data_IF_192488579247
#
_entry.id   IF_192488579247
#
_cell.length_a   1.000
_cell.length_b   1.000
_cell.length_c   1.000
_cell.angle_alpha   90.00
_cell.angle_beta   90.00
_cell.angle_gamma   90.00
#
_symmetry.space_group_name_H-M   'P 1'
#
loop_
_entity.id
_entity.type
_entity.pdbx_description
1 polymer ?
#
# COMPACT_ATOMS: atom_id res chain seq x y z
N UNK A 1 -25.47 -9.27 3.02
CA UNK A 1 -25.15 -10.37 1.88
C UNK A 1 -23.91 -11.21 3.27
N UNK A 2 -23.78 -12.61 3.27
CA UNK A 2 -23.29 -13.58 4.18
C UNK A 2 -21.41 -13.08 3.45
N UNK A 3 -20.92 -14.00 4.31
CA UNK A 3 -19.38 -13.79 4.20
C UNK A 3 -18.77 -14.69 2.86
N UNK A 4 -19.40 -15.70 2.91
CA UNK A 4 -19.24 -16.58 1.54
C UNK A 4 -19.24 -15.97 0.22
N UNK A 5 -20.62 -14.84 -0.06
CA UNK A 5 -20.87 -14.05 -0.68
C UNK A 5 -19.58 -13.28 -1.13
N UNK A 6 -19.17 -12.34 -0.11
CA UNK A 6 -17.79 -11.34 0.29
C UNK A 6 -16.69 -11.95 -0.29
N UNK A 7 -16.42 -12.79 -0.31
CA UNK A 7 -15.09 -13.67 -0.55
C UNK A 7 -15.32 -14.29 -2.11
N UNK A 8 -15.90 -14.58 -2.87
CA UNK A 8 -16.63 -15.37 -4.12
C UNK A 8 -16.67 -13.85 -4.82
N UNK A 9 -16.61 -12.74 -4.37
CA UNK A 9 -16.85 -11.52 -5.53
C UNK A 9 -15.37 -11.28 -5.05
N UNK A 10 -14.62 -11.11 -3.53
CA UNK A 10 -13.32 -10.44 -4.08
C UNK A 10 -12.37 -11.18 -4.52
N UNK A 11 -12.90 -12.69 -4.83
CA UNK A 11 -11.79 -13.39 -5.84
C UNK A 11 -12.38 -12.75 -7.09
N UNK A 12 -13.41 -12.84 -7.67
CA UNK A 12 -13.74 -12.13 -9.05
C UNK A 12 -12.81 -10.58 -9.64
N UNK A 13 -13.25 -10.24 -8.24
CA UNK A 13 -12.38 -8.64 -8.59
C UNK A 13 -10.77 -8.83 -8.71
N UNK A 14 -10.19 -9.67 -7.95
CA UNK A 14 -8.74 -9.80 -7.87
C UNK A 14 -8.66 -10.64 -9.34
N UNK A 15 -9.82 -11.16 -9.76
CA UNK A 15 -9.13 -11.76 -11.67
C UNK A 15 -9.45 -10.99 -12.39
N UNK A 16 -10.03 -10.33 -12.46
CA UNK A 16 -10.41 -9.06 -12.75
C UNK A 16 -9.91 -7.92 -12.84
N UNK A 17 -8.53 -7.67 -11.76
CA UNK A 17 -7.36 -6.78 -11.39
C UNK A 17 -6.51 -7.11 -12.56
N UNK A 18 -6.21 -8.61 -12.39
CA UNK A 18 -5.02 -9.16 -12.86
C UNK A 18 -5.57 -8.95 -14.28
N UNK A 19 -6.28 -9.02 -15.12
CA UNK A 19 -6.85 -8.46 -16.69
C UNK A 19 -6.02 -7.42 -16.40
N UNK A 20 -6.92 -6.83 -15.95
CA UNK A 20 -6.20 -4.87 -15.89
C UNK A 20 -4.81 -4.94 -15.95
N UNK A 21 -4.21 -5.39 -15.42
CA UNK A 21 -2.42 -5.45 -15.20
C UNK A 21 -2.17 -5.87 -16.68
N UNK A 22 -2.61 -6.99 -16.93
CA UNK A 22 -2.05 -7.73 -18.70
C UNK A 22 -2.63 -6.33 -19.40
N UNK A 23 -3.43 -5.71 -19.15
CA UNK A 23 -3.56 -4.50 -20.54
C UNK A 23 -2.69 -3.27 -20.61
N UNK A 24 -1.76 -3.34 -19.18
CA UNK A 24 -1.18 -2.17 -19.20
C UNK A 24 0.10 -2.57 -19.29
N UNK A 25 0.12 -4.11 -18.70
CA UNK A 25 1.92 -4.61 -19.19
C UNK A 25 2.65 -4.77 -20.61
N UNK A 26 3.85 -4.20 -20.26
CA UNK A 26 4.18 -3.75 -21.58
C UNK A 26 4.12 -2.28 -22.45
N UNK A 27 3.44 -1.77 -21.90
CA UNK A 27 3.25 -0.24 -22.41
C UNK A 27 4.75 0.26 -22.35
N UNK A 28 5.02 1.11 -22.95
CA UNK A 28 6.14 2.03 -22.67
C UNK A 28 5.79 3.55 -21.86
N UNK A 29 5.76 3.42 -20.78
CA UNK A 29 5.58 4.03 -19.54
C UNK A 29 6.31 5.23 -19.30
N UNK A 30 5.76 6.15 -18.84
CA UNK A 30 6.47 7.25 -18.26
C UNK A 30 7.14 6.89 -16.66
N UNK A 31 7.82 7.54 -15.91
CA UNK A 31 8.35 7.51 -14.54
C UNK A 31 6.92 7.30 -13.77
N UNK A 32 6.17 7.97 -14.02
CA UNK A 32 5.14 8.19 -13.08
C UNK A 32 3.96 6.87 -13.09
N UNK A 33 3.54 7.06 -14.43
CA UNK A 33 2.90 5.21 -14.92
C UNK A 33 3.50 3.94 -14.31
N UNK A 34 5.14 3.69 -14.54
CA UNK A 34 5.73 3.08 -13.85
C UNK A 34 5.88 3.06 -12.33
N UNK A 35 5.55 3.90 -11.52
CA UNK A 35 5.44 4.09 -9.99
C UNK A 35 3.79 3.42 -9.57
N UNK A 36 2.89 3.72 -10.87
CA UNK A 36 1.62 3.47 -10.08
C UNK A 36 1.35 2.21 -10.46
N UNK A 37 2.17 1.71 -11.70
CA UNK A 37 1.75 0.15 -11.90
C UNK A 37 2.34 -0.71 -10.84
N UNK A 38 3.58 -0.79 -10.28
CA UNK A 38 4.31 -0.85 -9.06
C UNK A 38 3.39 -0.80 -7.42
N UNK A 39 2.87 0.14 -7.55
CA UNK A 39 2.05 0.20 -6.64
C UNK A 39 0.54 -0.48 -6.31
N UNK A 40 0.23 -0.93 -8.26
CA UNK A 40 -1.14 -1.62 -8.66
C UNK A 40 -1.07 -3.09 -8.15
N UNK A 41 0.20 -3.72 -8.65
CA UNK A 41 0.70 -5.09 -8.57
C UNK A 41 1.20 -5.07 -6.86
N UNK A 42 1.59 -4.47 -6.05
CA UNK A 42 1.79 -4.30 -4.46
C UNK A 42 0.58 -4.51 -4.18
N UNK A 43 -0.49 -3.98 -4.48
CA UNK A 43 -1.97 -3.71 -3.71
C UNK A 43 -2.85 -5.05 -4.42
N UNK A 44 -2.39 -5.81 -5.87
CA UNK A 44 -3.02 -7.38 -6.04
C UNK A 44 -2.08 -7.70 -4.69
N UNK A 45 -1.12 -8.31 -5.04
CA UNK A 45 -0.48 -9.24 -4.09
C UNK A 45 -0.98 -9.01 -2.75
N UNK A 46 -1.37 -7.99 -2.04
CA UNK A 46 -2.08 -7.91 -0.18
C UNK A 46 -3.36 -8.02 -0.73
N UNK A 47 -4.15 -7.67 -1.57
CA UNK A 47 -5.52 -8.24 -1.48
C UNK A 47 -5.87 -9.51 -1.69
N UNK A 48 -4.71 -10.45 -2.96
CA UNK A 48 -5.02 -11.78 -2.14
C UNK A 48 -4.76 -12.16 -1.14
N UNK A 49 -3.66 -11.63 -0.71
CA UNK A 49 -3.15 -12.19 0.73
C UNK A 49 -4.17 -11.88 1.77
N UNK A 50 -5.09 -10.58 1.67
CA UNK A 50 -5.72 -10.16 2.53
C UNK A 50 -7.02 -11.53 2.60
N UNK A 51 -7.58 -11.90 1.29
CA UNK A 51 -8.58 -13.13 0.97
C UNK A 51 -8.56 -14.40 1.69
N UNK A 52 -6.80 -14.65 1.62
CA UNK A 52 -6.45 -15.80 2.10
C UNK A 52 -5.90 -16.29 3.69
N UNK A 53 -6.04 -14.77 4.28
CA UNK A 53 -6.07 -14.53 5.93
C UNK A 53 -7.36 -14.79 6.15
N UNK A 54 -8.17 -14.05 5.45
CA UNK A 54 -9.58 -13.64 6.20
C UNK A 54 -9.92 -15.05 6.06
N UNK A 55 -10.08 -16.33 5.07
CA UNK A 55 -10.13 -17.75 4.83
C UNK A 55 -10.00 -18.55 5.91
N UNK A 56 -8.67 -18.17 6.01
CA UNK A 56 -8.09 -19.02 7.51
C UNK A 56 -8.24 -18.74 8.56
N UNK A 57 -9.26 -17.85 8.99
CA UNK A 57 -9.30 -17.23 10.17
C UNK A 57 -8.70 -16.64 10.84
N UNK A 58 -7.75 -15.49 10.15
CA UNK A 58 -6.48 -14.66 10.49
C UNK A 58 -7.12 -13.40 10.33
N UNK A 59 -8.00 -12.68 10.95
CA UNK A 59 -8.39 -11.20 10.44
C UNK A 59 -7.79 -10.21 10.93
N UNK A 60 -6.70 -9.78 11.49
CA UNK A 60 -5.78 -9.13 12.35
C UNK A 60 -4.79 -8.95 11.16
N UNK A 61 -4.02 -10.27 11.41
CA UNK A 61 -3.14 -10.03 10.02
C UNK A 61 -3.76 -9.40 8.37
N UNK A 62 -4.94 -9.64 8.11
CA UNK A 62 -5.81 -9.12 6.94
C UNK A 62 -5.82 -7.71 7.27
N UNK A 63 -6.18 -7.14 8.18
CA UNK A 63 -6.13 -5.80 8.82
C UNK A 63 -5.18 -5.01 8.23
N UNK A 64 -3.85 -5.33 9.13
CA UNK A 64 -2.34 -4.72 8.91
C UNK A 64 -2.33 -5.10 7.12
N UNK A 65 -2.99 -5.73 6.46
CA UNK A 65 -2.82 -5.47 5.06
C UNK A 65 -3.60 -4.47 4.57
N UNK A 66 -5.14 -4.54 4.97
CA UNK A 66 -6.00 -3.55 4.54
C UNK A 66 -5.28 -1.94 4.73
N UNK A 67 -4.57 -1.74 5.54
CA UNK A 67 -3.75 -0.71 6.00
C UNK A 67 -2.92 -0.30 5.31
N UNK A 68 -1.90 -1.68 4.56
CA UNK A 68 -1.40 -0.91 3.19
C UNK A 68 -1.52 -1.09 2.15
N UNK A 69 -2.63 -1.20 1.85
CA UNK A 69 -4.00 -0.96 0.52
C UNK A 69 -4.12 0.29 0.68
N UNK A 70 -4.57 0.91 1.96
CA UNK A 70 -4.81 2.09 1.83
C UNK A 70 -3.97 3.26 1.62
N UNK A 71 -2.29 3.01 2.37
CA UNK A 71 -0.94 3.74 2.01
C UNK A 71 -0.90 3.53 0.35
N UNK A 72 -1.05 2.48 -0.12
CA UNK A 72 -0.48 2.35 -1.51
C UNK A 72 -1.70 3.28 -2.56
N UNK A 73 -3.09 3.68 -2.27
CA UNK A 73 -3.76 4.03 -2.44
C UNK A 73 -3.29 5.73 -2.60
N UNK A 74 -2.88 5.96 -1.13
CA UNK A 74 -2.95 7.35 -0.79
C UNK A 74 -1.36 7.99 -1.55
N UNK A 75 -0.40 7.00 -1.53
CA UNK A 75 0.49 7.32 -2.46
C UNK A 75 0.36 7.65 -4.15
N UNK A 76 -0.25 6.70 -4.70
CA UNK A 76 -0.63 6.89 -6.12
C UNK A 76 -1.61 8.20 -6.44
N UNK A 77 -2.21 8.58 -5.50
CA UNK A 77 -3.62 9.84 -5.28
C UNK A 77 -2.41 10.77 -5.00
N UNK A 78 -1.78 10.83 -4.31
CA UNK A 78 -0.17 12.04 -4.10
C UNK A 78 0.41 12.00 -5.47
N UNK A 79 0.91 10.93 -6.00
CA UNK A 79 1.87 11.27 -6.96
C UNK A 79 0.91 11.71 -8.39
N UNK A 80 -0.86 11.71 -8.04
CA UNK A 80 -1.41 12.24 -9.57
C UNK A 80 -1.03 14.04 -9.39
N UNK A 81 -1.12 14.35 -8.26
CA UNK A 81 -0.97 15.78 -8.20
C UNK A 81 -0.46 16.27 -8.79
N UNK A 82 0.71 15.41 -8.76
CA UNK A 82 2.36 16.92 -9.53
C UNK A 82 2.85 14.92 -9.97
N UNK A 83 2.87 14.48 -11.14
CA UNK A 83 3.10 13.47 -11.46
C UNK A 83 4.54 13.37 -11.63
N UNK A 84 5.71 14.02 -12.41
CA UNK A 84 6.92 14.17 -12.60
C UNK A 84 7.38 14.24 -11.57
N UNK A 85 6.91 15.52 -10.96
CA UNK A 85 7.89 16.05 -9.65
C UNK A 85 7.63 14.99 -8.37
N UNK A 86 6.49 14.26 -8.20
CA UNK A 86 6.38 13.42 -7.02
C UNK A 86 6.62 11.67 -6.90
N UNK A 87 6.60 11.30 -8.50
CA UNK A 87 7.18 10.08 -8.70
C UNK A 87 8.92 9.92 -9.19
N UNK A 88 9.69 11.29 -9.18
CA UNK A 88 10.56 11.71 -8.78
C UNK A 88 11.63 11.31 -7.10
N UNK A 89 10.36 12.10 -6.70
CA UNK A 89 10.78 12.12 -5.22
C UNK A 89 10.43 10.69 -4.78
N UNK A 90 9.15 9.96 -5.29
CA UNK A 90 9.29 8.58 -4.67
C UNK A 90 10.71 7.71 -5.22
N UNK A 91 10.86 8.00 -6.62
CA UNK A 91 12.21 6.94 -6.59
C UNK A 91 13.40 7.23 -5.88
N UNK A 92 13.93 8.42 -5.45
CA UNK A 92 14.71 8.94 -5.22
C UNK A 92 15.21 8.63 -3.79
N UNK A 93 13.53 8.74 -2.96
CA UNK A 93 13.72 8.57 -1.70
C UNK A 93 14.42 7.10 -1.37
N UNK A 94 13.68 5.87 -2.11
CA UNK A 94 15.16 4.63 -1.87
C UNK A 94 16.51 4.63 -1.49
N UNK A 95 17.00 5.55 -2.16
CA UNK A 95 18.27 6.13 -1.96
C UNK A 95 18.92 6.55 -0.95
N UNK A 96 18.08 6.99 0.60
CA UNK A 96 18.13 7.69 1.78
C UNK A 96 17.56 6.16 2.23
N UNK A 97 16.61 5.68 1.90
CA UNK A 97 16.50 4.13 2.77
C UNK A 97 17.74 3.27 3.23
N UNK A 98 18.42 2.93 1.54
CA UNK A 98 19.28 2.48 1.27
C UNK A 98 20.64 2.51 2.35
N UNK A 99 20.97 3.98 2.31
CA UNK A 99 22.21 4.78 2.82
C UNK A 99 21.91 4.74 4.65
N UNK A 100 20.32 4.67 4.73
CA UNK A 100 19.97 4.64 6.31
C UNK A 100 20.06 3.28 6.82
N UNK A 101 19.80 1.93 5.79
CA UNK A 101 20.32 0.78 6.74
C UNK A 101 21.44 0.39 6.75
N UNK A 102 22.05 0.87 5.30
CA UNK A 102 23.58 0.73 5.72
C UNK A 102 24.68 0.97 6.52
N UNK A 103 23.89 2.47 6.82
CA UNK A 103 25.12 3.04 7.82
C UNK A 103 24.38 2.23 9.65
N UNK A 104 22.85 1.66 9.60
CA UNK A 104 22.45 0.66 10.71
C UNK A 104 23.55 -0.47 10.70
N UNK A 105 23.98 -1.07 9.80
CA UNK A 105 24.43 -2.42 9.31
C UNK A 105 26.00 -1.87 10.18
N UNK A 106 26.30 -1.16 9.39
CA UNK A 106 27.88 -0.96 9.74
C UNK A 106 28.21 -0.51 11.59
N UNK A 107 26.82 -0.33 12.05
CA UNK A 107 27.32 0.21 13.41
C UNK A 107 26.87 -0.76 14.65
N UNK A 108 26.45 -2.18 13.71
CA UNK A 108 25.87 -3.05 14.43
C UNK A 108 26.95 -4.24 14.39
N UNK A 109 27.03 -4.99 15.33
CA UNK A 109 28.35 -5.74 15.64
C UNK A 109 28.01 -7.33 14.78
N UNK A 110 26.97 -7.60 14.52
CA UNK A 110 26.15 -8.24 13.65
C UNK A 110 27.00 -8.90 12.69
N UNK A 111 27.54 -7.44 11.92
CA UNK A 111 27.77 -7.17 10.36
C UNK A 111 29.23 -7.00 10.32
N UNK A 112 30.09 -7.54 11.32
CA UNK A 112 31.44 -7.33 11.52
C UNK A 112 32.48 -7.62 10.16
N UNK A 113 31.73 -8.67 9.66
CA UNK A 113 32.72 -9.01 8.66
C UNK A 113 32.31 -8.71 7.06
N UNK A 114 30.92 -8.55 7.30
CA UNK A 114 30.74 -7.29 5.90
C UNK A 114 30.84 -5.95 6.06
N UNK A 115 31.56 -5.69 7.23
CA UNK A 115 31.52 -4.02 7.31
C UNK A 115 32.42 -3.36 6.10
N UNK A 116 33.30 -3.57 5.56
CA UNK A 116 34.40 -3.22 4.04
C UNK A 116 33.18 -2.84 3.13
N UNK A 117 32.74 -4.21 3.26
CA UNK A 117 32.17 -4.10 1.62
C UNK A 117 30.71 -3.17 2.02
N UNK A 118 30.05 -2.74 2.46
CA UNK A 118 28.64 -2.34 3.19
C UNK A 118 29.59 -0.78 3.00
N UNK A 119 30.65 -0.32 3.44
CA UNK A 119 31.16 0.98 3.42
C UNK A 119 31.31 1.14 2.03
N UNK A 120 32.13 -0.01 1.28
CA UNK A 120 32.34 0.34 -0.01
C UNK A 120 31.12 0.39 -1.15
N UNK A 121 29.97 -0.21 -0.55
CA UNK A 121 28.56 0.27 -1.30
C UNK A 121 28.09 2.19 -1.11
N UNK A 122 28.64 2.16 0.07
CA UNK A 122 27.85 3.33 0.59
C UNK A 122 29.06 4.67 0.21
N UNK A 123 30.18 4.14 -0.39
CA UNK A 123 30.81 5.09 -1.31
C UNK A 123 30.34 5.58 -2.44
N UNK A 124 30.28 4.53 -3.10
CA UNK A 124 29.54 4.73 -3.99
C UNK A 124 28.16 5.51 -4.07
N UNK A 125 27.42 5.94 -3.22
CA UNK A 125 26.14 6.12 -3.06
C UNK A 125 26.62 7.57 -2.71
N UNK A 126 27.22 8.66 -2.28
CA UNK A 126 27.74 9.16 -1.33
C UNK A 126 27.58 10.74 -1.61
N UNK A 127 27.69 11.24 -3.03
CA UNK A 127 27.65 12.38 -3.90
C UNK A 127 26.47 12.59 -3.92
N UNK A 128 25.20 11.63 -4.25
CA UNK A 128 23.76 11.57 -4.14
C UNK A 128 23.01 12.11 -3.36
N UNK A 129 23.63 10.93 -1.76
CA UNK A 129 23.06 11.31 -1.02
C UNK A 129 22.86 12.28 -0.40
N UNK A 130 23.89 13.16 -0.50
CA UNK A 130 24.05 14.67 0.24
C UNK A 130 23.27 15.58 -0.33
N UNK A 131 22.59 15.43 -2.02
CA UNK A 131 21.95 16.30 -2.54
C UNK A 131 20.48 15.85 -2.01
N UNK A 132 20.17 14.70 -2.17
CA UNK A 132 18.29 14.11 -1.78
C UNK A 132 18.47 13.98 -0.51
N UNK A 133 19.13 14.29 0.45
CA UNK A 133 18.49 14.29 2.14
C UNK A 133 18.46 15.96 2.17
N UNK A 134 18.46 16.81 1.47
CA UNK A 134 18.10 18.19 0.97
C UNK A 134 16.74 18.20 0.85
N UNK A 135 16.10 17.75 -0.21
CA UNK A 135 15.36 17.08 -0.54
C UNK A 135 14.10 16.61 0.30
N UNK A 136 14.26 15.94 1.85
CA UNK A 136 13.69 15.24 2.71
C UNK A 136 14.72 15.70 3.70
N UNK A 137 13.94 16.88 4.45
CA UNK A 137 14.11 17.58 5.82
C UNK A 137 13.77 16.78 7.04
N UNK A 138 12.53 15.50 6.92
CA UNK A 138 12.10 14.75 7.83
C UNK A 138 12.11 13.64 6.83
N UNK A 139 12.80 12.70 7.13
CA UNK A 139 12.98 11.24 6.42
C UNK A 139 11.87 10.56 7.61
N UNK A 140 12.00 10.91 8.49
CA UNK A 140 10.79 9.90 9.58
C UNK A 140 9.25 10.15 9.25
N UNK A 141 9.07 11.18 8.16
CA UNK A 141 7.58 11.02 7.57
C UNK A 141 7.43 10.91 6.16
N UNK A 142 8.47 9.59 6.01
CA UNK A 142 8.53 9.29 4.63
C UNK A 142 8.64 10.27 3.24
N UNK A 143 8.53 9.59 2.40
CA UNK A 143 9.05 10.34 0.89
C UNK A 143 8.01 10.98 0.28
N UNK A 144 7.32 11.50 1.46
CA UNK A 144 5.81 12.61 0.59
C UNK A 144 5.73 13.43 2.09
N UNK A 145 6.77 13.28 2.97
CA UNK A 145 7.29 14.39 4.13
C UNK A 145 6.03 14.89 4.70
N UNK A 146 4.68 13.91 4.88
CA UNK A 146 3.25 14.50 5.63
C UNK A 146 3.09 12.72 6.75
N UNK A 147 2.75 13.18 8.00
CA UNK A 147 1.85 12.24 8.13
C UNK A 147 0.56 12.17 7.78
N UNK A 148 0.35 10.31 7.84
CA UNK A 148 -1.30 10.29 6.82
C UNK A 148 -2.37 11.36 7.35
N UNK A 149 -2.70 11.96 8.26
CA UNK A 149 -3.89 13.08 8.27
C UNK A 149 -3.64 13.66 6.80
N UNK A 150 -2.39 14.14 7.56
CA UNK A 150 -1.69 15.87 6.47
C UNK A 150 -2.37 15.21 5.07
N UNK A 151 -1.40 14.25 4.58
CA UNK A 151 -1.78 13.33 3.54
C UNK A 151 -2.98 12.75 2.91
N UNK A 152 -3.50 12.35 3.71
CA UNK A 152 -5.37 12.21 3.09
C UNK A 152 -5.73 13.47 2.71
N UNK A 153 -5.96 14.71 3.79
CA UNK A 153 -6.41 15.79 3.84
C UNK A 153 -5.94 16.19 2.26
N UNK A 154 -4.55 16.12 1.93
CA UNK A 154 -4.29 16.67 0.52
C UNK A 154 -4.99 16.17 -0.59
N UNK A 155 -4.62 15.07 -0.68
CA UNK A 155 -5.48 14.21 -1.74
C UNK A 155 -6.62 13.87 -1.73
N UNK A 156 -8.06 14.49 -0.74
CA UNK A 156 -9.24 14.96 -0.49
C UNK A 156 -9.62 13.46 0.09
N UNK A 157 -9.37 12.67 0.73
CA UNK A 157 -9.59 11.36 1.19
C UNK A 157 -9.37 11.38 3.11
N UNK A 158 -10.07 12.62 3.37
CA UNK A 158 -9.86 13.13 4.54
C UNK A 158 -11.12 12.36 5.43
N UNK A 159 -12.13 11.88 4.90
CA UNK A 159 -13.61 11.40 5.24
C UNK A 159 -13.02 9.64 5.98
N UNK A 160 -11.79 9.36 4.87
CA UNK A 160 -11.42 7.86 4.83
C UNK A 160 -10.58 7.60 6.21
N UNK A 161 -10.12 9.16 7.17
CA UNK A 161 -8.90 8.84 8.03
C UNK A 161 -8.81 8.54 8.89
N UNK A 162 -10.40 8.23 9.15
CA UNK A 162 -11.08 7.87 10.73
C UNK A 162 -10.80 6.04 10.38
N UNK A 163 -11.23 5.70 9.33
CA UNK A 163 -10.82 4.11 9.24
C UNK A 163 -9.51 3.61 9.56
N UNK A 164 -8.68 4.50 8.49
CA UNK A 164 -7.00 4.11 8.67
C UNK A 164 -7.00 3.97 10.16
N UNK A 165 -7.11 5.14 10.62
CA UNK A 165 -6.72 5.16 12.31
C UNK A 165 -7.10 4.36 13.29
N UNK A 166 -8.12 3.59 13.09
CA UNK A 166 -8.92 2.57 13.21
C UNK A 166 -8.41 1.55 13.72
N UNK A 167 -7.86 1.11 12.16
CA UNK A 167 -6.96 0.07 11.69
C UNK A 167 -5.73 0.01 12.64
N UNK A 168 -5.34 0.94 11.83
CA UNK A 168 -3.46 1.14 12.63
C UNK A 168 -4.00 0.80 14.40
N UNK A 169 -4.92 1.42 14.91
CA UNK A 169 -4.68 0.99 16.73
C UNK A 169 -5.18 -0.20 16.77
N UNK A 170 -6.33 -0.99 15.87
CA UNK A 170 -6.81 -2.79 15.88
C UNK A 170 -5.68 -3.13 16.11
N UNK A 171 -4.84 -3.70 15.10
CA UNK A 171 -3.94 -4.01 14.32
C UNK A 171 -2.01 -4.59 15.55
N UNK A 172 -2.38 -3.46 15.83
CA UNK A 172 -1.26 -3.62 17.26
C UNK A 172 -2.19 -4.40 18.23
N UNK A 173 -0.73 -4.81 19.08
CA UNK A 173 -1.28 -5.47 20.66
C UNK A 173 -1.46 -4.72 21.33
N UNK A 174 -2.22 -4.62 21.29
CA UNK A 174 -3.14 -3.59 22.54
C UNK A 174 -4.03 -3.88 23.22
N UNK A 175 -4.42 -3.69 24.29
CA UNK A 175 -5.75 -3.50 25.17
C UNK A 175 -6.76 -3.73 24.68
N UNK A 176 -7.29 -3.25 23.93
CA UNK A 176 -8.69 -3.41 22.63
C UNK A 176 -8.78 -5.04 21.89
N UNK A 177 -7.58 -5.19 21.48
CA UNK A 177 -7.02 -6.30 20.61
C UNK A 177 -7.17 -7.33 21.24
N UNK A 178 -6.30 -7.27 22.22
CA UNK A 178 -6.81 -8.41 23.43
C UNK A 178 -8.14 -8.94 24.19
N UNK A 179 -9.05 -7.63 24.40
CA UNK A 179 -10.02 -7.26 24.78
C UNK A 179 -10.90 -8.98 23.89
N UNK A 180 -10.98 -8.14 22.56
CA UNK A 180 -11.30 -8.62 21.29
C UNK A 180 -11.30 -10.21 21.25
N UNK A 181 -10.04 -10.67 21.53
CA UNK A 181 -9.32 -12.19 21.39
C UNK A 181 -10.01 -12.99 22.72
N UNK A 182 -10.20 -12.94 24.06
CA UNK A 182 -10.70 -13.04 25.06
C UNK A 182 -12.11 -13.42 24.84
N UNK A 183 -12.84 -12.49 24.37
CA UNK A 183 -14.16 -12.42 23.96
C UNK A 183 -14.67 -13.39 22.63
N UNK A 184 -13.85 -13.76 21.86
CA UNK A 184 -13.93 -14.48 20.49
C UNK A 184 -15.18 -15.33 20.78
N UNK A 185 -15.85 -15.39 20.25
CA UNK A 185 -16.88 -16.64 19.79
C UNK A 185 -16.39 -17.35 18.58
N UNK A 186 -16.54 -18.83 18.12
CA UNK A 186 -16.16 -19.46 17.28
C UNK A 186 -16.71 -18.61 15.82
N UNK A 187 -16.35 -18.13 14.65
CA UNK A 187 -16.37 -17.41 13.41
C UNK A 187 -15.45 -16.77 12.67
N UNK A 188 -15.90 -17.17 11.32
CA UNK A 188 -15.27 -16.25 10.02
C UNK A 188 -15.49 -14.74 10.05
N UNK A 189 -14.53 -13.93 10.58
CA UNK A 189 -14.97 -12.23 10.39
C UNK A 189 -14.54 -11.90 8.94
N UNK A 190 -15.51 -11.50 8.22
CA UNK A 190 -15.16 -11.03 7.05
C UNK A 190 -15.71 -9.67 7.00
N UNK A 191 -15.34 -8.95 8.00
CA UNK A 191 -15.41 -7.48 8.32
C UNK A 191 -14.00 -6.76 7.28
N UNK A 192 -12.87 -7.39 7.26
CA UNK A 192 -11.25 -6.79 6.62
C UNK A 192 -11.68 -7.25 5.10
N UNK A 193 -12.96 -8.19 4.89
CA UNK A 193 -12.62 -8.18 3.21
C UNK A 193 -13.72 -7.53 2.95
N UNK A 194 -14.96 -6.83 3.80
CA UNK A 194 -15.71 -6.03 2.85
C UNK A 194 -14.50 -4.64 3.14
N UNK A 195 -13.48 -4.29 4.20
CA UNK A 195 -13.22 -2.96 4.26
C UNK A 195 -12.21 -2.85 3.05
N UNK A 196 -11.71 -3.94 2.74
CA UNK A 196 -10.32 -3.97 1.62
C UNK A 196 -11.29 -4.21 0.30
N UNK A 197 -11.91 -4.25 0.04
CA UNK A 197 -12.84 -4.34 -1.29
C UNK A 197 -13.25 -2.51 -1.70
N UNK A 198 -13.77 -2.06 -0.68
CA UNK A 198 -14.08 -0.19 -0.81
C UNK A 198 -12.52 0.04 -1.40
N UNK A 199 -11.79 -0.18 -0.42
CA UNK A 199 -10.30 0.80 -0.79
C UNK A 199 -9.93 -0.02 -2.24
N UNK A 200 -9.80 -1.28 -2.70
CA UNK A 200 -9.37 -1.75 -3.99
C UNK A 200 -10.38 -1.65 -4.68
N UNK A 201 -11.38 -1.24 -5.03
CA UNK A 201 -12.52 -0.16 -6.22
C UNK A 201 -11.53 0.94 -6.02
N UNK A 202 -11.42 2.29 -5.30
CA UNK A 202 -10.94 3.10 -5.21
C UNK A 202 -8.96 3.14 -6.21
N UNK A 203 -8.94 1.75 -5.54
CA UNK A 203 -7.67 1.62 -6.85
C UNK A 203 -7.87 1.19 -8.14
N UNK A 204 -8.54 0.45 -8.41
CA UNK A 204 -9.07 0.12 -10.05
C UNK A 204 -9.68 1.38 -10.43
N UNK A 205 -10.31 2.13 -9.95
CA UNK A 205 -11.17 3.45 -10.81
C UNK A 205 -9.94 4.11 -10.94
N UNK A 206 -9.31 4.07 -9.83
CA UNK A 206 -7.58 5.12 -10.03
C UNK A 206 -6.75 4.87 -11.41
N UNK A 207 -6.98 3.49 -11.13
CA UNK A 207 -5.89 2.50 -12.55
C UNK A 207 -6.97 3.27 -14.08
N UNK A 208 -7.89 2.85 -13.73
CA UNK A 208 -8.92 3.43 -14.76
C UNK A 208 -8.83 4.58 -15.23
N UNK A 209 -8.80 5.62 -14.51
CA UNK A 209 -8.70 6.90 -15.00
C UNK A 209 -6.97 7.17 -15.88
N UNK A 210 -6.28 6.48 -15.33
CA UNK A 210 -4.59 7.06 -15.41
C UNK A 210 -4.37 6.19 -16.69
N UNK A 211 -4.86 4.66 -16.68
CA UNK A 211 -4.61 4.39 -18.30
C UNK A 211 -5.61 4.39 -19.38
N UNK A 212 -6.59 5.49 -19.29
CA UNK A 212 -7.54 5.54 -19.77
C UNK A 212 -8.49 4.10 -20.39
N UNK A 213 -8.67 3.27 -19.82
CA UNK A 213 -9.06 1.64 -20.02
C UNK A 213 -10.30 1.58 -20.45
N UNK A 214 -11.20 2.37 -19.86
CA UNK A 214 -12.64 2.29 -20.20
C UNK A 214 -13.22 0.88 -19.10
N UNK A 215 -12.70 0.37 -18.07
CA UNK A 215 -12.91 -0.51 -17.49
C UNK A 215 -14.33 0.03 -15.88
N UNK A 216 -15.21 1.00 -16.51
CA UNK A 216 -16.20 1.66 -15.43
C UNK A 216 -16.73 0.59 -15.26
N UNK A 217 -17.29 0.59 -16.21
CA UNK A 217 -18.83 -0.18 -16.51
C UNK A 217 -19.13 -1.75 -15.91
N UNK A 218 -17.35 -2.50 -15.91
CA UNK A 218 -17.22 -3.41 -15.04
C UNK A 218 -16.78 -3.37 -13.46
N UNK A 219 -16.21 -2.14 -13.30
CA UNK A 219 -16.35 -2.21 -11.64
C UNK A 219 -16.88 -1.81 -11.08
N UNK A 220 -18.25 -0.91 -11.49
CA UNK A 220 -19.77 -0.88 -11.17
C UNK A 220 -20.41 -2.00 -11.23
N UNK A 221 -20.46 -2.83 -12.44
CA UNK A 221 -21.02 -4.30 -11.72
C UNK A 221 -20.26 -5.25 -10.99
N UNK A 222 -19.31 -5.52 -10.50
CA UNK A 222 -18.51 -5.95 -9.47
C UNK A 222 -19.29 -4.98 -7.96
N UNK A 223 -19.05 -3.69 -7.79
CA UNK A 223 -19.59 -2.81 -7.18
C UNK A 223 -21.06 -3.38 -6.58
N UNK A 224 -21.66 -3.20 -7.54
CA UNK A 224 -23.34 -3.85 -7.54
C UNK A 224 -23.62 -5.03 -6.57
N UNK A 225 -22.45 -5.72 -7.35
CA UNK A 225 -22.75 -7.62 -6.17
C UNK A 225 -22.56 -7.15 -5.00
N UNK A 226 -21.77 -6.34 -4.40
CA UNK A 226 -21.59 -6.15 -3.31
C UNK A 226 -22.37 -5.67 -2.09
N UNK A 227 -23.42 -4.85 -2.34
CA UNK A 227 -24.45 -4.07 -2.02
C UNK A 227 -25.66 -4.84 -2.01
N UNK A 228 -25.86 -5.96 -2.61
CA UNK A 228 -26.58 -6.50 -2.61
C UNK A 228 -26.88 -7.74 -1.50
#
# INVERSE_FOLDING_TARGET
MDGRQIISISKDILKFSRQVLQKIEGRNSSQYEMCIIYCFLRAIENFESIILLTENNKPIDAGALVRVLIENLCQMKYMQIKPEERSGKFVKYDTLLAHSLRDKMIRNSRYREDKEKIIDELRMLKDDVSKIKRLYPRPELGWHQKNMEDLMNEIQLSDKYLVYWTLNHNIHSGPTTIKKYINKKDGLDTSYLGGSTDFFFMILDFIDDVFALSINNEIENLYFRLNK
#
